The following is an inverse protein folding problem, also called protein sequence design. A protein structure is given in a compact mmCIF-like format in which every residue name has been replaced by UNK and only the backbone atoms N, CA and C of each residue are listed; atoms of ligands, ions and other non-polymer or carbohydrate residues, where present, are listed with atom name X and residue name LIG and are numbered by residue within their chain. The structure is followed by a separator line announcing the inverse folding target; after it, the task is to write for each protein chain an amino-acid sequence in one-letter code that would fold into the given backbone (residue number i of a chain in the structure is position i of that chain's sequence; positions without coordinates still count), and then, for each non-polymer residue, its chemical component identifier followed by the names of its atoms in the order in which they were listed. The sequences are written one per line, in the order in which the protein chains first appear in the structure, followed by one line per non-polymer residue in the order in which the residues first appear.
data_IF_218568480023
#
_entry.id   IF_218568480023
#
_cell.length_a   1.000
_cell.length_b   1.000
_cell.length_c   1.000
_cell.angle_alpha   90.00
_cell.angle_beta   90.00
_cell.angle_gamma   90.00
#
_symmetry.space_group_name_H-M   'P 1'
#
loop_
_entity.id
_entity.type
_entity.pdbx_description
1 polymer ?
#
# COMPACT_ATOMS: atom_id res chain seq x y z
N UNK A 1 2.60 6.88 11.44
CA UNK A 1 1.91 6.99 10.41
C UNK A 1 0.47 7.71 11.36
N UNK A 2 -0.29 6.77 11.44
CA UNK A 2 -2.22 6.83 11.79
C UNK A 2 -2.05 7.32 12.77
N UNK A 3 -1.39 7.95 13.85
CA UNK A 3 -1.60 9.17 15.12
C UNK A 3 -1.48 10.07 14.43
N UNK A 4 -0.39 10.51 13.25
CA UNK A 4 -0.53 11.66 12.26
C UNK A 4 -1.08 11.97 11.59
N UNK A 5 -2.02 11.06 10.93
CA UNK A 5 -3.53 11.12 10.19
C UNK A 5 -4.63 11.80 10.81
N UNK A 6 -4.77 11.11 11.82
CA UNK A 6 -5.71 11.45 12.97
C UNK A 6 -5.62 12.99 13.88
N UNK A 7 -4.10 13.17 13.53
CA UNK A 7 -3.94 14.31 14.13
C UNK A 7 -4.38 15.21 12.94
N UNK A 8 -4.36 14.93 11.72
CA UNK A 8 -5.01 15.80 10.50
C UNK A 8 -6.23 15.90 10.37
N UNK A 9 -6.88 14.81 10.62
CA UNK A 9 -8.33 14.56 10.69
C UNK A 9 -8.83 15.35 11.76
N UNK A 10 -8.52 15.55 13.18
CA UNK A 10 -9.02 15.98 13.67
C UNK A 10 -8.82 18.04 13.73
N UNK A 11 -7.52 18.17 13.32
CA UNK A 11 -7.50 19.51 12.70
C UNK A 11 -8.30 20.39 11.57
N UNK A 12 -8.26 19.37 10.54
CA UNK A 12 -9.73 19.68 9.29
C UNK A 12 -10.70 20.17 9.92
N UNK A 13 -11.33 18.70 10.26
CA UNK A 13 -12.72 18.36 10.47
C UNK A 13 -13.53 18.25 9.27
N UNK A 14 -12.85 18.25 7.95
CA UNK A 14 -13.66 18.12 6.78
C UNK A 14 -13.45 16.72 5.96
N UNK A 15 -13.34 15.47 6.58
CA UNK A 15 -13.06 14.17 5.74
C UNK A 15 -13.32 13.58 6.86
N UNK A 16 -13.57 11.96 6.68
CA UNK A 16 -13.32 10.70 7.30
C UNK A 16 -11.58 10.10 7.45
N UNK A 17 -11.00 9.81 8.69
CA UNK A 17 -10.04 9.31 8.63
C UNK A 17 -9.94 8.50 7.11
N UNK A 18 -10.57 7.34 7.16
CA UNK A 18 -10.69 6.86 5.56
C UNK A 18 -10.48 7.27 4.02
N UNK A 19 -11.03 8.79 4.21
CA UNK A 19 -10.48 9.21 2.87
C UNK A 19 -9.33 9.86 2.99
N UNK A 20 -8.90 10.34 4.43
CA UNK A 20 -7.19 11.42 4.32
C UNK A 20 -6.26 10.20 4.17
N UNK A 21 -6.33 8.78 4.71
CA UNK A 21 -5.46 7.67 4.62
C UNK A 21 -5.44 7.29 2.95
N UNK A 22 -6.56 7.57 2.17
CA UNK A 22 -6.69 7.51 0.45
C UNK A 22 -5.80 8.41 0.17
N UNK A 23 -6.61 10.09 0.41
CA UNK A 23 -5.47 10.56 -0.20
C UNK A 23 -4.01 10.92 0.52
N UNK A 24 -3.74 10.59 1.51
CA UNK A 24 -2.49 10.42 1.62
C UNK A 24 -1.55 9.58 1.13
N UNK A 25 -2.18 8.70 0.32
CA UNK A 25 -1.48 7.55 -0.51
C UNK A 25 -1.37 8.60 -1.90
N UNK A 26 -2.52 9.09 -2.48
CA UNK A 26 -2.79 9.83 -3.26
C UNK A 26 -1.18 10.72 -3.64
N UNK A 27 -1.24 11.77 -2.74
CA UNK A 27 -0.41 12.71 -2.42
C UNK A 27 1.05 12.26 -2.68
N UNK A 28 1.38 10.72 -1.71
CA UNK A 28 2.58 10.17 -1.46
C UNK A 28 2.81 9.52 -3.52
N UNK A 29 1.78 9.61 -4.35
CA UNK A 29 2.12 8.59 -5.40
C UNK A 29 2.52 9.91 -6.15
N UNK A 30 2.42 11.53 -6.25
CA UNK A 30 2.25 12.26 -6.95
C UNK A 30 3.67 12.95 -6.51
N UNK A 31 3.86 13.00 -5.38
CA UNK A 31 5.27 13.27 -5.20
C UNK A 31 6.39 12.69 -5.40
N UNK A 32 6.16 11.03 -5.60
CA UNK A 32 7.39 10.41 -6.18
C UNK A 32 7.31 10.54 -7.61
N UNK A 33 6.04 10.63 -8.51
CA UNK A 33 6.35 10.92 -9.63
C UNK A 33 7.19 11.97 -10.52
N UNK A 34 6.55 13.15 -9.20
CA UNK A 34 7.71 14.68 -9.05
C UNK A 34 8.83 14.39 -9.52
N UNK A 35 9.12 13.69 -8.01
CA UNK A 35 10.68 13.07 -7.97
C UNK A 35 11.58 12.84 -8.80
N UNK A 36 10.76 12.15 -10.02
CA UNK A 36 11.16 11.71 -11.04
C UNK A 36 10.92 12.20 -12.32
N UNK A 37 10.72 13.63 -11.83
CA UNK A 37 10.34 14.50 -13.34
C UNK A 37 9.25 14.26 -14.13
N UNK A 38 8.39 13.50 -13.62
CA UNK A 38 7.05 13.27 -14.20
C UNK A 38 5.92 14.22 -13.25
N UNK A 39 5.15 14.65 -13.75
CA UNK A 39 3.72 15.37 -13.74
C UNK A 39 2.68 14.14 -14.15
N UNK A 40 2.03 13.79 -12.86
CA UNK A 40 1.13 13.38 -12.96
C UNK A 40 -0.25 13.61 -11.88
N UNK A 41 -1.45 13.61 -12.16
CA UNK A 41 -2.88 13.61 -11.25
C UNK A 41 -3.04 13.01 -11.08
N UNK A 42 -3.57 11.90 -9.80
CA UNK A 42 -4.33 11.07 -9.20
C UNK A 42 -5.44 11.08 -8.76
N UNK A 43 -6.61 10.54 -9.58
CA UNK A 43 -7.89 10.91 -9.21
C UNK A 43 -7.68 9.97 -7.81
N UNK A 44 -9.04 11.13 -7.11
CA UNK A 44 -9.43 11.23 -5.61
C UNK A 44 -10.98 11.29 -5.66
N UNK A 45 -11.90 10.15 -5.31
CA UNK A 45 -13.05 9.97 -5.15
C UNK A 45 -13.45 10.58 -3.94
N UNK A 46 -13.87 11.28 -2.91
CA UNK A 46 -14.07 11.52 -1.78
C UNK A 46 -15.89 10.22 -0.91
N UNK A 47 -15.66 10.41 0.02
CA UNK A 47 -17.48 9.58 0.56
C UNK A 47 -16.69 8.47 1.31
N UNK A 48 -15.93 8.26 1.71
CA UNK A 48 -15.48 6.90 2.83
C UNK A 48 -16.02 7.59 3.93
N UNK A 49 -16.40 6.37 4.96
CA UNK A 49 -17.34 6.53 6.12
C UNK A 49 -16.31 6.08 7.16
N UNK A 50 -15.78 6.48 8.04
CA UNK A 50 -15.13 5.59 9.50
C UNK A 50 -16.16 4.55 10.15
N UNK A 51 -15.90 3.42 10.00
CA UNK A 51 -16.97 2.21 10.82
C UNK A 51 -16.66 2.18 11.96
N UNK A 52 -17.37 1.87 12.76
CA UNK A 52 -17.52 1.52 14.26
C UNK A 52 -17.45 0.56 14.61
N UNK A 53 -16.64 0.16 15.96
CA UNK A 53 -16.45 -0.79 16.54
C UNK A 53 -17.66 -1.83 16.53
N UNK A 54 -18.96 -1.55 16.89
CA UNK A 54 -19.87 -2.24 17.05
C UNK A 54 -20.32 -2.43 15.67
N UNK A 55 -20.09 -1.92 14.71
CA UNK A 55 -20.07 -2.59 13.27
C UNK A 55 -19.18 -3.39 12.96
N UNK A 56 -18.04 -3.65 13.65
CA UNK A 56 -16.79 -4.75 12.93
C UNK A 56 -17.13 -5.97 13.79
N UNK A 57 -17.13 -6.98 13.35
CA UNK A 57 -17.04 -8.15 13.83
C UNK A 57 -15.49 -8.70 13.40
N UNK A 58 -14.96 -8.63 14.76
CA UNK A 58 -13.74 -9.07 14.79
C UNK A 58 -13.12 -10.30 14.24
N UNK A 59 -13.71 -11.31 14.48
CA UNK A 59 -13.60 -12.69 14.69
C UNK A 59 -13.66 -13.15 12.65
N UNK A 60 -14.88 -12.39 12.09
CA UNK A 60 -14.83 -12.54 10.64
C UNK A 60 -13.73 -11.45 10.00
N UNK A 61 -13.13 -10.86 10.65
CA UNK A 61 -12.03 -9.54 9.72
C UNK A 61 -10.73 -10.74 9.98
N UNK A 62 -10.72 -11.74 10.35
CA UNK A 62 -9.23 -12.48 10.66
C UNK A 62 -9.19 -13.32 9.74
N UNK A 63 -10.33 -13.60 9.13
CA UNK A 63 -10.13 -14.39 7.75
C UNK A 63 -9.78 -13.87 6.62
N UNK A 64 -9.85 -12.35 6.37
CA UNK A 64 -9.03 -10.88 5.91
C UNK A 64 -7.48 -11.19 6.17
N UNK A 65 -7.18 -11.87 6.74
CA UNK A 65 -5.34 -11.25 6.98
C UNK A 65 -4.79 -11.96 6.04
N UNK A 66 -3.94 -11.53 5.52
CA UNK A 66 -3.51 -12.31 4.36
C UNK A 66 -2.04 -13.56 4.83
N UNK A 67 -2.18 -14.25 4.18
CA UNK A 67 -0.93 -15.82 4.35
C UNK A 67 -0.09 -15.34 3.57
N UNK A 68 -0.11 -14.30 2.33
CA UNK A 68 1.11 -13.45 1.81
C UNK A 68 0.36 -12.58 1.00
N UNK A 69 1.27 -11.86 0.38
CA UNK A 69 1.57 -10.82 -0.25
C UNK A 69 2.36 -9.84 -0.62
N UNK A 70 2.77 -10.22 -2.18
CA UNK A 70 3.96 -10.25 -2.90
C UNK A 70 3.68 -8.57 -3.29
N UNK A 71 3.01 -7.75 -3.27
CA UNK A 71 2.83 -6.40 -3.26
C UNK A 71 3.90 -5.68 -2.30
N UNK A 72 3.85 -6.31 -1.13
CA UNK A 72 4.38 -6.26 0.16
C UNK A 72 5.65 -6.70 0.31
N UNK A 73 5.70 -7.54 -0.68
CA UNK A 73 6.60 -8.83 -0.12
C UNK A 73 6.83 -9.45 0.77
N UNK A 74 5.56 -9.70 1.32
CA UNK A 74 5.14 -10.36 2.72
C UNK A 74 4.47 -11.97 2.41
N UNK A 75 5.01 -12.52 3.38
CA UNK A 75 4.83 -14.40 3.63
C UNK A 75 4.85 -14.42 4.88
N UNK A 76 3.61 -15.25 5.45
CA UNK A 76 3.69 -15.47 7.07
C UNK A 76 3.78 -17.17 6.99
N UNK A 77 3.06 -17.94 5.72
CA UNK A 77 3.31 -19.45 5.84
C UNK A 77 5.09 -20.16 5.54
N UNK A 78 5.14 -20.81 5.69
CA UNK A 78 6.55 -21.57 5.51
C UNK A 78 6.07 -22.64 4.65
N UNK A 79 7.07 -23.11 3.36
CA UNK A 79 6.47 -24.27 2.63
C UNK A 79 5.21 -24.36 1.97
N UNK A 80 4.57 -25.10 1.34
CA UNK A 80 3.64 -25.71 0.30
C UNK A 80 4.16 -24.64 -1.01
N UNK A 81 2.48 -23.88 -1.33
CA UNK A 81 2.37 -23.24 -2.99
C UNK A 81 3.88 -22.37 -2.83
N UNK A 82 4.44 -21.99 -3.94
CA UNK A 82 5.35 -20.97 -4.63
C UNK A 82 4.99 -19.76 -4.19
N UNK A 83 5.69 -18.52 -3.70
CA UNK A 83 5.08 -17.52 -3.44
C UNK A 83 5.05 -16.73 -4.55
N UNK A 84 5.37 -17.31 -6.12
CA UNK A 84 4.47 -16.66 -7.47
C UNK A 84 3.56 -16.74 -7.62
N UNK A 85 2.85 -18.30 -7.03
CA UNK A 85 1.17 -18.67 -7.39
C UNK A 85 0.95 -17.76 -6.29
N UNK A 86 1.23 -17.50 -5.06
CA UNK A 86 0.51 -16.77 -3.99
C UNK A 86 0.71 -15.22 -4.15
N UNK A 87 1.34 -14.73 -5.24
CA UNK A 87 1.40 -13.44 -5.71
C UNK A 87 0.00 -13.36 -6.92
N UNK A 88 -0.12 -14.54 -7.50
CA UNK A 88 -0.94 -14.46 -8.82
C UNK A 88 -2.17 -14.81 -8.00
N UNK A 89 -2.57 -15.55 -7.15
CA UNK A 89 -3.54 -15.80 -6.54
C UNK A 89 -4.11 -14.07 -5.52
N UNK A 90 -3.44 -13.36 -4.98
CA UNK A 90 -3.63 -12.58 -4.71
C UNK A 90 -4.00 -10.95 -5.84
N UNK A 91 -3.33 -10.92 -6.58
CA UNK A 91 -3.90 -10.33 -7.98
C UNK A 91 -4.75 -10.74 -9.01
N UNK A 92 -5.47 -11.84 -9.12
CA UNK A 92 -6.56 -12.18 -8.62
C UNK A 92 -7.83 -12.14 -8.24
N UNK A 93 -7.70 -12.11 -6.42
CA UNK A 93 -8.49 -11.31 -5.68
C UNK A 93 -8.63 -9.79 -5.44
N UNK A 94 -7.71 -9.18 -6.14
CA UNK A 94 -7.88 -7.78 -6.73
C UNK A 94 -8.04 -7.49 -7.98
N UNK A 95 -9.07 -8.54 -8.91
CA UNK A 95 -8.98 -8.63 -10.23
C UNK A 95 -8.32 -7.60 -11.19
N UNK A 96 -6.87 -8.49 -10.96
CA UNK A 96 -5.95 -7.33 -11.60
C UNK A 96 -5.47 -7.87 -12.90
N UNK A 97 -5.21 -7.67 -13.87
CA UNK A 97 -4.70 -8.37 -15.25
C UNK A 97 -3.22 -8.61 -15.24
N UNK A 98 -2.74 -9.00 -15.50
CA UNK A 98 -1.08 -9.74 -15.58
C UNK A 98 -0.55 -8.20 -15.92
N UNK A 99 -0.47 -7.79 -16.65
CA UNK A 99 0.42 -6.20 -17.40
C UNK A 99 -0.06 -5.40 -16.11
N UNK A 100 -1.07 -5.12 -15.08
CA UNK A 100 -0.99 -4.26 -13.85
C UNK A 100 -0.66 -4.60 -12.57
N UNK A 101 -0.92 -6.03 -12.68
CA UNK A 101 0.08 -6.51 -11.51
C UNK A 101 1.48 -6.36 -11.98
N UNK A 102 2.03 -6.39 -12.76
CA UNK A 102 3.72 -6.46 -13.59
C UNK A 102 3.48 -4.93 -13.06
N UNK A 103 3.21 -3.80 -13.05
CA UNK A 103 3.23 -2.46 -13.26
C UNK A 103 2.86 -2.19 -11.77
N UNK A 104 2.16 -2.57 -10.91
CA UNK A 104 2.37 -2.94 -9.47
C UNK A 104 3.09 -3.17 -9.26
N UNK A 105 3.46 -4.43 -8.97
CA UNK A 105 5.03 -4.99 -8.16
C UNK A 105 6.09 -3.81 -8.62
N UNK A 106 6.03 -3.44 -9.47
CA UNK A 106 7.46 -2.55 -10.05
C UNK A 106 7.38 -1.22 -9.16
N UNK A 107 6.56 -0.79 -9.15
CA UNK A 107 5.99 0.58 -8.58
C UNK A 107 6.19 0.81 -7.10
N UNK A 108 5.50 -0.31 -6.42
CA UNK A 108 5.83 -0.31 -5.19
C UNK A 108 7.13 -0.94 -4.11
N UNK A 109 7.70 -1.29 -5.09
CA UNK A 109 9.25 -1.85 -4.90
C UNK A 109 9.94 -0.81 -4.65
N UNK A 110 9.98 0.25 -6.12
CA UNK A 110 10.86 1.17 -6.18
C UNK A 110 10.18 2.33 -5.02
N UNK A 111 8.96 2.93 -4.50
CA UNK A 111 8.52 3.27 -3.56
C UNK A 111 8.35 2.83 -2.15
N UNK A 112 9.30 1.61 -2.06
CA UNK A 112 10.06 0.97 -1.22
C UNK A 112 8.65 0.43 -0.15
N UNK A 113 7.42 0.21 -0.59
CA UNK A 113 5.95 -0.38 -0.10
C UNK A 113 6.18 -1.83 0.44
N UNK A 114 7.02 -2.10 1.61
CA UNK A 114 7.74 -3.38 1.85
C UNK A 114 7.31 -3.32 3.29
N UNK A 115 6.92 -4.49 3.89
CA UNK A 115 7.19 -4.39 5.13
C UNK A 115 8.39 -4.55 6.44
N UNK A 116 8.11 -3.36 7.15
CA UNK A 116 9.16 -2.96 8.00
C UNK A 116 10.50 -3.55 8.31
N UNK A 117 10.20 -5.12 8.27
CA UNK A 117 10.93 -5.96 8.84
C UNK A 117 12.01 -6.34 8.15
N UNK A 118 11.52 -6.21 6.25
CA UNK A 118 12.49 -6.75 5.47
C UNK A 118 13.20 -5.74 4.77
N UNK A 119 14.81 -6.87 4.60
CA UNK A 119 16.33 -6.08 4.16
C UNK A 119 15.66 -5.95 2.84
N UNK A 120 16.61 -4.72 2.07
CA UNK A 120 16.69 -4.72 0.93
C UNK A 120 16.70 -5.35 -0.33
N UNK A 121 15.78 -6.24 -0.23
CA UNK A 121 15.22 -7.27 -1.44
C UNK A 121 14.79 -6.47 -2.31
N UNK A 122 14.44 -6.71 -3.18
CA UNK A 122 13.72 -6.18 -4.97
C UNK A 122 13.58 -4.49 -4.83
N UNK A 123 14.48 -4.06 -4.60
CA UNK A 123 14.42 -2.30 -4.26
C UNK A 123 15.84 -2.11 -4.98
N UNK A 124 15.55 -1.75 -6.04
CA UNK A 124 16.54 -1.45 -6.62
C UNK A 124 16.55 0.35 -7.81
N UNK A 125 17.38 0.83 -6.92
CA UNK A 125 17.00 2.08 -7.35
C UNK A 125 18.97 2.39 -6.98
N UNK A 126 19.30 3.69 -7.71
CA UNK A 126 20.87 3.85 -7.64
C UNK A 126 20.96 4.64 -6.60
N UNK A 127 21.78 4.21 -5.53
CA UNK A 127 22.15 5.26 -4.12
C UNK A 127 22.55 6.37 -4.48
N UNK A 128 22.06 7.38 -3.91
CA UNK A 128 22.23 8.69 -3.78
C UNK A 128 23.68 8.46 -2.75
N UNK A 129 24.55 8.93 -3.73
CA UNK A 129 25.55 9.59 -2.93
C UNK A 129 25.72 10.38 -2.12
N UNK A 130 25.34 10.10 -0.47
CA UNK A 130 25.62 11.31 0.26
C UNK A 130 26.68 12.14 0.34
N UNK A 131 26.15 13.37 0.03
CA UNK A 131 27.42 14.05 0.01
C UNK A 131 27.78 14.60 1.63
N UNK A 132 29.26 14.38 1.93
CA UNK A 132 29.83 14.62 3.11
C UNK A 132 29.92 16.39 3.17
#
# INVERSE_FOLDING_TARGET
MLPTLQAIQRASGKASLADIIVLAGVVGVEQAAAAAGVSVNVPFTPGRVDALPEQTDIESFDLLQPLADGFRNYRRIEGGVSTETLLIDKAQQLTLTAPEMTVLVGGLRVLGAKLRRQQTRGVYRPRRRAQQ
#
